data_IF_911182283164
#
_entry.id   IF_911182283164
#
_cell.length_a   1.000
_cell.length_b   1.000
_cell.length_c   1.000
_cell.angle_alpha   90.00
_cell.angle_beta   90.00
_cell.angle_gamma   90.00
#
_symmetry.space_group_name_H-M   'P 1'
#
loop_
_entity.id
_entity.type
_entity.pdbx_description
1 polymer ?
#
# COMPACT_ATOMS: atom_id res chain seq x y z
N UNK A 1 0.68 -27.44 9.21
CA UNK A 1 1.03 -25.68 9.25
C UNK A 1 1.85 -25.90 10.08
N UNK A 2 3.29 -25.18 9.63
CA UNK A 2 4.46 -25.14 10.17
C UNK A 2 4.63 -24.35 10.97
N UNK A 3 3.88 -23.19 11.70
CA UNK A 3 3.65 -22.35 12.70
C UNK A 3 2.10 -22.35 13.10
N UNK A 4 1.99 -23.79 14.29
CA UNK A 4 0.40 -23.57 14.60
C UNK A 4 -0.08 -22.75 16.10
N UNK A 5 1.40 -22.43 16.35
CA UNK A 5 1.05 -21.25 18.12
C UNK A 5 0.87 -20.04 16.92
N UNK A 6 0.68 -19.74 15.32
CA UNK A 6 0.29 -18.49 15.24
C UNK A 6 -1.38 -18.18 15.19
N UNK A 7 -2.17 -17.00 15.03
CA UNK A 7 -3.13 -16.99 15.26
C UNK A 7 -4.15 -17.59 13.85
N UNK A 8 -5.35 -17.89 14.03
CA UNK A 8 -5.91 -17.37 12.59
C UNK A 8 -7.15 -16.44 12.06
N UNK A 9 -6.75 -16.02 11.04
CA UNK A 9 -7.26 -15.01 10.96
C UNK A 9 -8.45 -15.23 9.94
N UNK A 10 -9.70 -14.22 10.58
CA UNK A 10 -11.41 -14.21 10.48
C UNK A 10 -11.08 -13.23 9.10
N UNK A 11 -11.98 -14.33 8.15
CA UNK A 11 -11.98 -13.34 6.77
C UNK A 11 -13.63 -13.34 6.24
N UNK A 12 -13.92 -12.45 5.21
CA UNK A 12 -15.13 -12.37 4.86
C UNK A 12 -16.19 -11.21 5.83
N UNK A 13 -17.47 -11.44 5.51
CA UNK A 13 -18.85 -11.01 6.41
C UNK A 13 -18.35 -11.21 7.81
N UNK A 14 -18.75 -10.12 9.11
CA UNK A 14 -18.74 -10.35 10.01
C UNK A 14 -19.77 -11.86 10.49
N UNK A 15 -20.83 -12.18 9.81
CA UNK A 15 -22.03 -12.78 9.85
C UNK A 15 -21.02 -14.11 9.16
N UNK A 16 -20.18 -14.48 8.81
CA UNK A 16 -19.63 -15.78 8.66
C UNK A 16 -18.15 -15.87 9.27
N UNK A 17 -18.57 -17.64 9.95
CA UNK A 17 -17.33 -17.64 10.54
C UNK A 17 -16.32 -18.43 9.87
N UNK A 18 -15.54 -17.58 8.95
CA UNK A 18 -14.52 -18.07 8.25
C UNK A 18 -12.83 -17.90 8.71
N UNK A 19 -11.93 -18.97 9.04
CA UNK A 19 -10.72 -18.67 9.73
C UNK A 19 -9.43 -19.16 9.10
N UNK A 20 -8.99 -18.68 8.91
CA UNK A 20 -7.79 -19.11 7.38
C UNK A 20 -6.47 -18.86 8.41
N UNK A 21 -5.50 -20.04 8.99
CA UNK A 21 -4.13 -19.85 9.37
C UNK A 21 -3.55 -19.03 8.74
N UNK A 22 -2.96 -18.05 9.83
CA UNK A 22 -1.71 -16.70 8.91
C UNK A 22 -0.92 -17.58 7.94
N UNK A 23 -0.33 -18.41 7.95
CA UNK A 23 0.64 -19.49 7.16
C UNK A 23 -0.21 -19.09 5.73
N UNK A 24 -1.19 -19.19 5.63
CA UNK A 24 -1.75 -19.31 4.21
C UNK A 24 -1.70 -17.99 3.42
N UNK A 25 -1.71 -17.17 4.18
CA UNK A 25 -1.96 -15.04 3.91
C UNK A 25 -1.23 -14.62 3.38
N UNK A 26 -1.61 -13.97 2.42
CA UNK A 26 -0.42 -12.40 2.19
C UNK A 26 -1.30 -11.39 1.67
N UNK A 27 -0.54 -10.50 2.04
CA UNK A 27 -0.84 -9.18 1.54
C UNK A 27 -1.58 -9.34 0.03
N UNK A 28 -2.37 -8.36 -0.27
CA UNK A 28 -2.84 -9.08 -2.26
C UNK A 28 -1.89 -7.78 -2.64
N UNK A 29 -1.74 -8.59 -3.79
CA UNK A 29 -0.59 -8.25 -5.07
C UNK A 29 -0.92 -6.62 -5.49
N UNK A 30 -2.36 -6.22 -5.39
CA UNK A 30 -2.72 -4.84 -5.79
C UNK A 30 -2.67 -3.87 -4.47
N UNK A 31 -2.04 -2.64 -4.87
CA UNK A 31 -2.10 -2.00 -3.77
C UNK A 31 -2.85 -1.39 -3.14
N UNK A 32 -3.12 -1.16 -1.63
CA UNK A 32 -4.21 -1.25 -0.26
C UNK A 32 -3.54 0.21 -0.21
N UNK A 33 -4.50 0.90 -0.18
CA UNK A 33 -4.49 2.27 0.54
C UNK A 33 -4.29 2.07 1.97
N UNK A 34 -3.33 2.81 2.85
CA UNK A 34 -3.28 2.86 4.26
C UNK A 34 -4.33 4.19 4.50
N UNK A 35 -5.18 3.44 5.55
CA UNK A 35 -5.93 4.90 5.89
C UNK A 35 -5.60 5.05 7.76
N UNK A 36 -4.96 4.43 8.18
CA UNK A 36 -4.43 5.08 9.49
C UNK A 36 -3.55 5.93 9.42
N UNK A 37 -3.55 6.79 10.62
CA UNK A 37 -2.21 8.05 10.74
C UNK A 37 -1.12 7.12 10.79
N UNK A 38 -0.36 7.82 9.82
CA UNK A 38 1.20 7.05 9.94
C UNK A 38 2.11 7.62 11.49
N UNK A 39 3.59 6.74 11.69
CA UNK A 39 3.51 6.85 12.51
C UNK A 39 4.81 7.61 12.50
N UNK A 40 5.22 8.67 13.52
CA UNK A 40 6.30 9.43 13.20
C UNK A 40 7.38 9.06 12.27
N UNK A 41 7.82 8.02 12.47
CA UNK A 41 9.34 7.30 11.59
C UNK A 41 8.66 7.02 10.43
N UNK A 42 7.38 6.58 9.98
CA UNK A 42 7.09 6.81 8.54
C UNK A 42 6.77 8.18 7.94
N UNK A 43 5.96 9.19 8.74
CA UNK A 43 6.37 10.49 8.40
C UNK A 43 7.45 11.22 7.87
N UNK A 44 8.36 10.70 8.21
CA UNK A 44 10.00 11.30 8.11
C UNK A 44 10.27 10.93 6.93
N UNK A 45 10.10 9.61 6.79
CA UNK A 45 10.17 8.77 5.39
C UNK A 45 9.59 8.90 4.36
N UNK A 46 8.46 9.44 4.66
CA UNK A 46 7.28 10.17 3.63
C UNK A 46 7.71 11.20 3.21
N UNK A 47 7.92 12.35 4.13
CA UNK A 47 8.08 13.50 3.64
C UNK A 47 9.37 13.67 2.82
N UNK A 48 10.60 12.84 3.21
CA UNK A 48 11.90 12.72 2.36
C UNK A 48 11.81 12.20 1.28
N UNK A 49 11.40 11.28 1.47
CA UNK A 49 10.83 10.74 -0.35
C UNK A 49 10.13 11.20 -1.20
N UNK A 50 8.83 12.16 -0.83
CA UNK A 50 8.41 13.01 -1.51
C UNK A 50 8.84 14.39 -1.64
N UNK A 51 9.13 15.18 -0.45
CA UNK A 51 10.20 16.27 -1.35
C UNK A 51 11.55 16.27 -2.19
N UNK A 52 10.90 17.22 -3.16
CA UNK A 52 11.53 17.48 -4.46
C UNK A 52 11.84 19.13 -4.73
N UNK A 53 12.45 19.07 -5.76
CA UNK A 53 13.38 20.33 -5.99
C UNK A 53 12.35 20.88 -6.91
N UNK A 54 11.62 22.27 -7.46
CA UNK A 54 10.87 22.75 -8.05
C UNK A 54 11.19 22.24 -9.45
N UNK A 55 12.54 22.44 -10.02
CA UNK A 55 12.46 21.98 -10.93
C UNK A 55 12.35 20.25 -11.79
N UNK A 56 13.21 19.72 -10.87
CA UNK A 56 12.40 18.05 -10.54
C UNK A 56 10.83 17.82 -10.91
N UNK A 57 10.77 18.54 -9.87
CA UNK A 57 9.07 18.58 -10.04
C UNK A 57 8.34 18.62 -11.50
N UNK A 58 8.49 19.74 -11.84
CA UNK A 58 8.47 20.00 -12.90
C UNK A 58 8.42 18.80 -14.06
N UNK A 59 9.57 18.42 -14.46
CA UNK A 59 10.28 17.57 -15.33
C UNK A 59 9.31 16.33 -15.22
N UNK A 60 9.11 16.04 -13.59
CA UNK A 60 8.42 14.99 -13.58
C UNK A 60 6.83 14.76 -13.70
N UNK A 61 6.31 16.23 -13.81
CA UNK A 61 4.76 16.56 -14.57
C UNK A 61 4.60 16.27 -15.72
N UNK A 62 5.74 16.85 -16.30
CA UNK A 62 5.53 17.02 -18.28
C UNK A 62 6.02 15.62 -18.36
N UNK A 63 6.97 14.77 -17.69
CA UNK A 63 6.97 13.16 -17.91
C UNK A 63 5.94 12.48 -17.61
N UNK A 64 4.44 12.67 -17.03
CA UNK A 64 3.87 11.95 -17.01
C UNK A 64 2.80 12.58 -17.20
N UNK A 65 2.67 13.60 -18.03
CA UNK A 65 1.82 14.41 -19.05
C UNK A 65 1.89 13.49 -20.70
N UNK A 66 3.48 13.52 -21.01
CA UNK A 66 3.82 13.04 -22.31
C UNK A 66 3.30 11.44 -22.07
N UNK A 67 3.05 10.49 -21.06
CA UNK A 67 3.58 9.29 -21.39
C UNK A 67 1.48 8.94 -20.92
N UNK A 68 0.88 9.94 -20.62
CA UNK A 68 -0.48 10.10 -21.03
C UNK A 68 -0.82 9.90 -22.83
N UNK A 69 -0.87 8.99 -23.27
CA UNK A 69 -1.90 8.68 -24.53
C UNK A 69 -3.15 9.58 -24.20
N UNK A 70 -3.17 10.38 -24.14
CA UNK A 70 -4.88 11.23 -24.76
C UNK A 70 -5.12 11.36 -25.92
N UNK A 71 -5.43 9.96 -26.64
CA UNK A 71 -5.99 10.17 -27.54
C UNK A 71 -6.88 10.55 -27.61
N UNK A 72 -7.08 11.72 -28.73
CA UNK A 72 -7.79 12.91 -29.10
C UNK A 72 -8.48 12.33 -30.71
#
# INVERSE_FOLDING_TARGET
>A
LHFPYLPVIQIGPRSRKIFVPMELLTVAAKPQKVKRELDESQKAKLIRGAAMEPKLRKERIELILNDQDLDN
#
